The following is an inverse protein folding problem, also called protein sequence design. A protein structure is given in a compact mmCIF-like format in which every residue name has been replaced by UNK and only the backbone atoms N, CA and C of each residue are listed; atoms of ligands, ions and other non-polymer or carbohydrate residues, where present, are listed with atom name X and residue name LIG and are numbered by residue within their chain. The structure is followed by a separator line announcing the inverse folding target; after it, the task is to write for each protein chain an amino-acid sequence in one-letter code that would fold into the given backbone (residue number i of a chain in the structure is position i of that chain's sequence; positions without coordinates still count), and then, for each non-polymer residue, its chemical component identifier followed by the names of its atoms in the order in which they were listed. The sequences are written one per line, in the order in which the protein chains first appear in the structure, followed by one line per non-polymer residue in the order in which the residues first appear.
data_IF_946446646394
#
_entry.id   IF_946446646394
#
_cell.length_a   1.000
_cell.length_b   1.000
_cell.length_c   1.000
_cell.angle_alpha   90.00
_cell.angle_beta   90.00
_cell.angle_gamma   90.00
#
_symmetry.space_group_name_H-M   'P 1'
#
loop_
_entity.id
_entity.type
_entity.pdbx_description
1 polymer ?
#
# COMPACT_ATOMS: atom_id res chain seq x y z
N UNK A 1 9.73 16.55 -19.07
CA UNK A 1 8.79 15.84 -19.43
C UNK A 1 8.34 14.93 -18.54
N UNK A 2 6.95 14.67 -17.86
CA UNK A 2 6.54 14.08 -16.94
C UNK A 2 6.02 12.72 -17.48
N UNK A 3 6.50 11.33 -16.92
CA UNK A 3 5.84 10.55 -17.36
C UNK A 3 4.55 10.07 -17.39
N UNK A 4 3.47 10.03 -18.40
CA UNK A 4 2.28 9.89 -18.18
C UNK A 4 1.33 8.48 -18.21
N UNK A 5 1.11 7.83 -17.33
CA UNK A 5 0.28 6.23 -17.58
C UNK A 5 -1.00 6.52 -17.69
N UNK A 6 -1.86 5.41 -18.78
CA UNK A 6 -3.26 5.61 -18.93
C UNK A 6 -3.45 4.37 -18.44
N UNK A 7 -4.58 4.84 -17.46
CA UNK A 7 -5.47 3.49 -16.81
C UNK A 7 -6.72 4.01 -16.75
N UNK A 8 -7.18 4.31 -18.21
CA UNK A 8 -8.54 4.38 -18.82
C UNK A 8 -9.69 2.99 -18.65
N UNK A 9 -10.39 2.84 -17.89
CA UNK A 9 -11.64 1.86 -17.37
C UNK A 9 -10.11 0.57 -17.23
N UNK A 10 -9.31 0.81 -16.23
CA UNK A 10 -8.88 -0.01 -15.31
C UNK A 10 -9.51 0.32 -14.25
N UNK A 11 -10.08 -0.55 -12.85
CA UNK A 11 -10.42 -0.51 -11.69
C UNK A 11 -8.97 -0.73 -10.86
N UNK A 12 -8.90 0.21 -9.85
CA UNK A 12 -7.75 -0.18 -8.66
C UNK A 12 -8.71 0.23 -7.69
N UNK A 13 -8.01 -1.02 -6.58
CA UNK A 13 -7.84 -0.80 -5.16
C UNK A 13 -6.89 0.05 -4.51
N UNK A 14 -7.23 0.68 -3.51
CA UNK A 14 -6.08 1.12 -2.76
C UNK A 14 -6.95 1.32 -1.31
N UNK A 15 -5.64 0.32 -0.53
CA UNK A 15 -5.91 -0.39 0.73
C UNK A 15 -5.23 1.27 1.84
N UNK A 16 -5.63 1.94 2.98
CA UNK A 16 -5.35 2.48 3.50
C UNK A 16 -6.01 3.86 2.95
N UNK A 17 -6.88 4.58 2.06
CA UNK A 17 -7.03 5.37 0.75
C UNK A 17 -7.50 6.84 1.91
N UNK A 18 -7.45 6.57 3.10
CA UNK A 18 -7.82 8.10 3.81
C UNK A 18 -6.54 8.41 4.40
N UNK A 19 -5.25 8.29 4.34
CA UNK A 19 -3.96 8.34 4.73
C UNK A 19 -3.49 9.27 3.56
N UNK A 20 -2.24 9.30 4.03
CA UNK A 20 -1.71 10.88 3.23
C UNK A 20 -1.19 9.80 1.77
N UNK A 21 -0.23 8.86 1.93
CA UNK A 21 0.24 7.90 1.00
C UNK A 21 -0.68 7.69 -0.26
N UNK A 22 -1.91 6.73 0.79
CA UNK A 22 -3.25 6.48 0.00
C UNK A 22 -4.22 7.43 -1.00
N UNK A 23 -4.48 8.57 -0.15
CA UNK A 23 -4.96 9.57 -0.52
C UNK A 23 -3.98 10.32 -2.79
N UNK A 24 -2.55 10.11 -1.89
CA UNK A 24 -2.02 10.63 -3.14
C UNK A 24 -1.70 9.43 -4.25
N UNK A 25 -1.77 8.35 -3.80
CA UNK A 25 -1.96 7.08 -5.00
C UNK A 25 -3.15 7.30 -5.13
N UNK A 26 -4.14 7.35 -4.73
CA UNK A 26 -5.60 7.55 -5.28
C UNK A 26 -5.86 8.62 -6.52
N UNK A 27 -5.64 9.89 -5.90
CA UNK A 27 -5.53 10.86 -6.75
C UNK A 27 -5.28 10.74 -8.31
N UNK A 28 -3.63 10.39 -7.77
CA UNK A 28 -2.64 9.90 -9.12
C UNK A 28 -3.20 9.20 -10.04
N UNK A 29 -3.93 7.93 -9.73
CA UNK A 29 -4.82 6.92 -10.49
C UNK A 29 -5.69 7.22 -11.06
N UNK A 30 -7.11 8.43 -10.50
CA UNK A 30 -7.93 8.95 -10.20
C UNK A 30 -7.68 9.68 -11.99
N UNK A 31 -6.86 10.85 -11.69
CA UNK A 31 -5.97 11.54 -13.04
C UNK A 31 -5.75 10.92 -14.00
N UNK A 32 -5.04 9.86 -13.86
CA UNK A 32 -4.67 8.69 -15.36
C UNK A 32 -6.41 7.83 -15.77
N UNK A 33 -7.50 8.26 -15.34
CA UNK A 33 -8.63 7.70 -16.15
C UNK A 33 -8.94 6.47 -15.36
N UNK A 34 -8.27 5.85 -14.09
CA UNK A 34 -8.66 4.65 -13.45
C UNK A 34 -10.05 4.85 -12.60
N UNK A 35 -11.02 4.21 -12.47
CA UNK A 35 -12.01 3.83 -11.42
C UNK A 35 -11.12 3.58 -9.89
N UNK A 36 -11.13 4.36 -9.25
CA UNK A 36 -10.48 3.97 -7.97
C UNK A 36 -11.23 3.86 -7.10
N UNK A 37 -11.05 2.49 -6.27
CA UNK A 37 -12.19 1.92 -5.11
C UNK A 37 -11.06 2.48 -4.02
N UNK A 38 -11.56 2.84 -3.12
CA UNK A 38 -10.44 3.18 -2.16
C UNK A 38 -11.22 2.41 -0.70
N UNK A 39 -9.98 1.41 0.14
CA UNK A 39 -10.67 0.75 1.05
C UNK A 39 -9.96 1.42 2.45
N UNK A 40 -10.80 2.15 3.25
CA UNK A 40 -10.28 2.18 4.74
C UNK A 40 -11.88 2.26 5.69
N UNK A 41 -11.33 2.36 7.22
CA UNK A 41 -11.54 2.73 8.37
C UNK A 41 -12.62 3.55 8.44
N UNK A 42 -11.59 5.06 8.09
CA UNK A 42 -11.83 6.37 7.95
C UNK A 42 -12.62 6.51 6.71
N UNK A 43 -13.91 7.20 7.26
CA UNK A 43 -14.09 7.81 6.00
C UNK A 43 -13.89 8.97 5.17
N UNK A 44 -14.15 9.36 3.80
CA UNK A 44 -13.52 10.39 3.14
C UNK A 44 -13.83 11.83 3.57
N UNK A 45 -15.23 11.70 4.40
CA UNK A 45 -16.05 13.14 5.21
C UNK A 45 -15.32 13.57 6.80
N UNK A 46 -14.42 11.97 6.79
CA UNK A 46 -14.00 12.39 8.37
C UNK A 46 -12.98 14.00 8.95
N UNK A 47 -12.56 14.16 9.90
CA UNK A 47 -11.83 14.71 9.56
C UNK A 47 -10.19 14.57 10.16
N UNK A 48 -10.17 13.39 9.96
CA UNK A 48 -9.19 12.73 9.51
C UNK A 48 -8.75 12.50 8.42
N UNK A 49 -9.30 12.34 7.35
CA UNK A 49 -9.07 11.81 6.17
C UNK A 49 -8.52 12.96 5.61
N UNK A 50 -7.32 12.15 4.77
CA UNK A 50 -6.54 13.29 3.43
C UNK A 50 -7.19 13.05 2.29
N UNK A 51 -8.05 12.33 1.87
CA UNK A 51 -8.47 12.11 0.59
C UNK A 51 -9.31 12.46 -0.04
N UNK A 52 -9.61 13.28 -1.40
CA UNK A 52 -10.68 13.73 -1.93
C UNK A 52 -12.10 13.35 -2.19
N UNK A 53 -12.78 13.26 -1.50
CA UNK A 53 -14.36 12.09 -1.35
C UNK A 53 -14.34 12.10 -3.20
N UNK A 54 -14.16 12.84 -3.92
CA UNK A 54 -14.57 12.96 -5.67
C UNK A 54 -13.04 11.76 -5.95
N UNK A 55 -12.28 11.58 -5.47
CA UNK A 55 -11.24 10.93 -6.60
C UNK A 55 -11.42 9.24 -6.00
N UNK A 56 -12.06 8.73 -5.74
CA UNK A 56 -12.58 7.26 -5.25
C UNK A 56 -13.96 6.56 -4.82
N UNK A 57 -14.50 5.52 -5.34
CA UNK A 57 -15.61 5.08 -4.48
C UNK A 57 -15.18 4.48 -2.84
N UNK A 58 -15.93 5.02 -2.25
CA UNK A 58 -14.99 4.65 -1.28
C UNK A 58 -15.81 3.02 -0.46
N UNK A 59 -15.73 2.30 0.04
CA UNK A 59 -15.86 0.97 0.70
C UNK A 59 -15.23 1.10 1.88
N UNK A 60 -15.89 1.12 2.95
CA UNK A 60 -15.69 1.08 4.53
C UNK A 60 -14.89 -0.51 4.74
N UNK A 61 -13.76 -0.46 5.30
CA UNK A 61 -13.24 -1.85 5.35
C UNK A 61 -12.18 -1.60 6.27
N UNK A 62 -12.39 -2.70 7.33
CA UNK A 62 -11.31 -3.09 8.46
C UNK A 62 -10.13 -4.16 7.46
N UNK A 63 -9.04 -3.81 7.32
CA UNK A 63 -8.31 -4.27 6.69
C UNK A 63 -7.77 -5.14 7.33
N UNK A 64 -7.84 -5.58 9.18
CA UNK A 64 -7.26 -6.43 9.74
C UNK A 64 -8.26 -7.64 9.59
N UNK A 65 -9.83 -7.45 9.28
CA UNK A 65 -10.73 -8.67 9.37
C UNK A 65 -11.46 -9.23 7.99
N UNK A 66 -10.80 -10.35 7.73
CA UNK A 66 -11.40 -11.58 6.66
C UNK A 66 -12.50 -11.19 6.35
N UNK A 67 -13.66 -11.32 6.60
CA UNK A 67 -14.57 -10.72 6.11
C UNK A 67 -14.77 -9.79 5.56
N UNK A 68 -14.52 -8.51 5.88
CA UNK A 68 -14.69 -7.29 6.03
C UNK A 68 -13.82 -6.75 4.36
N UNK A 69 -12.84 -8.03 4.24
CA UNK A 69 -11.75 -7.40 3.00
C UNK A 69 -12.57 -8.20 1.81
N UNK A 70 -12.99 -9.13 2.35
CA UNK A 70 -13.66 -10.25 1.61
C UNK A 70 -14.64 -9.57 0.74
N UNK A 71 -15.88 -9.45 1.51
CA UNK A 71 -16.92 -8.71 1.24
C UNK A 71 -16.50 -7.15 0.01
N UNK A 72 -15.42 -6.47 0.77
CA UNK A 72 -14.79 -5.68 -0.26
C UNK A 72 -14.56 -5.55 -1.68
N UNK A 73 -13.44 -6.64 -1.57
CA UNK A 73 -13.38 -6.78 -3.23
C UNK A 73 -14.35 -7.56 -4.08
N UNK A 74 -15.19 -8.24 -3.18
CA UNK A 74 -16.38 -9.19 -3.83
C UNK A 74 -17.50 -7.80 -4.55
N UNK A 75 -17.77 -6.38 -3.54
CA UNK A 75 -18.06 -5.38 -4.32
C UNK A 75 -17.32 -4.81 -5.18
N UNK A 76 -16.22 -4.72 -5.27
CA UNK A 76 -15.83 -3.77 -6.26
C UNK A 76 -15.79 -4.34 -7.34
N UNK A 77 -15.44 -5.81 -7.27
CA UNK A 77 -15.64 -6.73 -8.78
C UNK A 77 -16.93 -6.73 -9.23
N UNK A 78 -18.11 -6.99 -8.15
CA UNK A 78 -19.74 -6.71 -8.26
C UNK A 78 -19.96 -5.72 -9.09
N UNK A 79 -19.59 -4.71 -8.85
CA UNK A 79 -19.98 -2.88 -9.06
C UNK A 79 -19.15 -2.70 -11.11
N UNK A 80 -18.32 -3.42 -10.70
CA UNK A 80 -17.41 -2.58 -12.19
C UNK A 80 -17.02 -3.75 -12.77
N UNK A 81 -17.30 -5.45 -12.68
CA UNK A 81 -17.10 -6.64 -13.65
C UNK A 81 -15.27 -6.89 -13.91
N UNK A 82 -14.57 -6.38 -13.07
CA UNK A 82 -12.70 -6.35 -13.03
C UNK A 82 -12.31 -5.40 -11.81
N UNK A 83 -11.13 -6.12 -11.84
CA UNK A 83 -10.24 -5.66 -10.36
C UNK A 83 -8.82 -6.03 -12.02
N UNK A 84 -8.12 -4.79 -11.86
CA UNK A 84 -6.80 -4.50 -12.36
C UNK A 84 -5.53 -4.49 -11.71
N UNK A 85 -5.62 -3.80 -10.39
CA UNK A 85 -4.45 -3.24 -9.69
C UNK A 85 -4.86 -3.70 -7.79
N UNK A 86 -4.11 -3.53 -7.40
CA UNK A 86 -4.18 -4.00 -5.93
C UNK A 86 -2.84 -2.68 -5.29
N UNK A 87 -3.15 -1.96 -4.11
CA UNK A 87 -2.19 -0.95 -3.86
C UNK A 87 -2.39 -1.24 -2.67
N UNK A 88 -1.78 -1.60 -1.79
CA UNK A 88 -1.46 -2.17 -0.38
C UNK A 88 -0.87 -1.33 0.39
N UNK A 89 -1.76 -0.37 0.96
CA UNK A 89 -1.26 1.30 1.24
C UNK A 89 -0.92 0.63 2.77
N UNK A 90 -2.41 0.81 3.06
CA UNK A 90 -2.46 0.36 4.45
C UNK A 90 -1.52 -0.42 5.60
N UNK A 91 -1.12 0.67 6.71
CA UNK A 91 -0.40 0.56 7.18
C UNK A 91 0.14 1.41 8.54
N UNK A 92 0.89 1.05 9.57
CA UNK A 92 1.17 2.05 10.79
C UNK A 92 2.59 1.95 10.96
N UNK A 93 3.06 2.81 11.94
CA UNK A 93 4.31 2.28 12.72
C UNK A 93 4.09 3.32 14.06
N UNK A 94 4.92 1.84 15.03
CA UNK A 94 5.40 2.30 16.48
C UNK A 94 6.64 1.94 16.52
N UNK A 95 6.77 2.33 17.82
CA UNK A 95 8.33 1.99 18.24
C UNK A 95 8.67 2.64 19.41
N UNK A 96 9.92 2.54 19.84
CA UNK A 96 10.86 3.38 20.94
C UNK A 96 11.41 2.45 22.13
N UNK A 97 10.39 0.74 22.04
CA UNK A 97 11.16 0.52 23.17
C UNK A 97 12.03 -0.75 22.90
N UNK A 98 13.06 -1.11 23.67
CA UNK A 98 13.14 -2.37 23.24
C UNK A 98 12.75 -3.52 23.08
N UNK A 99 12.69 -4.61 22.60
CA UNK A 99 12.06 -5.87 22.42
C UNK A 99 11.58 -6.27 23.25
N UNK A 100 12.19 -6.43 25.00
CA UNK A 100 12.13 -6.96 26.42
C UNK A 100 11.20 -6.04 27.03
N UNK A 101 11.08 -4.52 26.62
CA UNK A 101 9.66 -3.55 27.24
C UNK A 101 8.92 -4.12 25.99
N UNK A 102 8.84 -3.96 24.91
CA UNK A 102 7.74 -4.06 23.83
C UNK A 102 6.40 -4.84 24.29
N UNK A 103 5.24 -3.80 23.95
CA UNK A 103 4.05 -4.90 24.51
C UNK A 103 3.65 -5.57 23.63
N UNK A 104 3.08 -7.08 24.12
CA UNK A 104 2.08 -7.57 23.22
C UNK A 104 1.52 -7.27 22.04
N UNK A 105 0.54 -6.68 22.54
CA UNK A 105 -0.68 -5.47 21.57
C UNK A 105 0.12 -4.76 20.68
N UNK A 106 1.00 -4.26 20.79
CA UNK A 106 1.63 -3.23 19.86
C UNK A 106 1.77 -4.40 18.98
N UNK A 107 2.67 -5.20 19.19
CA UNK A 107 3.47 -6.44 18.34
C UNK A 107 2.46 -6.98 17.31
N UNK A 108 1.22 -7.51 18.40
CA UNK A 108 0.36 -7.96 17.63
C UNK A 108 -0.55 -7.05 16.54
N UNK A 109 -0.85 -5.94 16.99
CA UNK A 109 -1.47 -4.68 16.19
C UNK A 109 -0.51 -4.68 15.19
N UNK A 110 0.86 -4.17 14.92
CA UNK A 110 1.80 -3.98 13.62
C UNK A 110 2.04 -5.20 12.88
N UNK A 111 1.84 -6.15 13.26
CA UNK A 111 1.55 -7.62 12.65
C UNK A 111 -0.11 -7.64 11.76
N UNK A 112 -1.26 -7.31 12.32
CA UNK A 112 -2.31 -7.19 11.88
C UNK A 112 -2.68 -6.55 10.69
N UNK A 113 -2.16 -5.12 11.34
CA UNK A 113 -2.27 -3.80 10.48
C UNK A 113 -1.08 -3.94 8.93
N UNK A 114 0.14 -4.21 9.43
CA UNK A 114 0.87 -4.05 8.15
C UNK A 114 1.44 -5.20 7.16
N UNK A 115 1.23 -6.19 8.01
CA UNK A 115 1.20 -7.94 7.30
C UNK A 115 0.29 -8.41 7.16
N UNK A 116 -0.92 -8.81 7.98
CA UNK A 116 -2.47 -9.19 7.87
C UNK A 116 -3.11 -8.82 6.47
N UNK A 117 -3.04 -7.01 6.80
CA UNK A 117 -4.07 -6.77 5.83
C UNK A 117 -3.37 -7.07 4.44
N UNK A 118 -2.19 -6.53 4.05
CA UNK A 118 -1.86 -6.83 2.66
C UNK A 118 -2.09 -8.40 2.45
N UNK A 119 -2.06 -9.30 3.61
CA UNK A 119 -1.81 -11.27 3.10
C UNK A 119 -3.68 -11.05 2.51
N UNK A 120 -4.43 -10.68 3.07
CA UNK A 120 -5.81 -10.67 3.43
C UNK A 120 -6.14 -10.34 1.83
N UNK A 121 -6.04 -8.90 1.62
CA UNK A 121 -6.32 -7.88 1.15
C UNK A 121 -5.82 -8.81 -0.67
N UNK A 122 -4.64 -9.36 -0.74
CA UNK A 122 -3.78 -9.85 -1.94
C UNK A 122 -4.76 -11.37 -2.07
N UNK A 123 -5.11 -12.09 -0.66
CA UNK A 123 -5.58 -13.24 -0.82
C UNK A 123 -7.09 -13.47 -1.35
N UNK A 124 -7.97 -12.60 -1.55
CA UNK A 124 -9.05 -11.84 -1.83
C UNK A 124 -8.87 -11.60 -3.56
N UNK A 125 -8.08 -10.56 -3.72
CA UNK A 125 -7.79 -10.11 -5.22
C UNK A 125 -7.07 -10.49 -6.16
N UNK A 126 -6.12 -11.96 -5.93
CA UNK A 126 -5.44 -12.43 -6.88
C UNK A 126 -6.02 -13.31 -7.74
N UNK A 127 -7.51 -14.27 -7.35
CA UNK A 127 -8.49 -14.73 -8.51
C UNK A 127 -8.80 -14.04 -9.57
N UNK A 128 -9.26 -12.42 -9.14
CA UNK A 128 -9.45 -11.49 -10.05
C UNK A 128 -8.44 -10.80 -11.04
N UNK A 129 -7.46 -10.93 -10.06
CA UNK A 129 -6.12 -10.47 -10.92
C UNK A 129 -5.84 -11.22 -11.96
N UNK A 130 -5.85 -12.34 -12.02
CA UNK A 130 -5.45 -13.81 -12.98
C UNK A 130 -6.61 -13.21 -14.21
N UNK A 131 -7.65 -12.95 -13.92
CA UNK A 131 -8.55 -13.08 -15.40
C UNK A 131 -8.15 -11.16 -16.08
N UNK A 132 -7.21 -10.71 -15.32
CA UNK A 132 -7.44 -8.92 -15.71
C UNK A 132 -5.39 -9.26 -16.03
N UNK A 133 -4.87 -10.03 -16.15
CA UNK A 133 -3.42 -10.30 -15.81
C UNK A 133 -2.89 -9.10 -15.39
N UNK A 134 -3.64 -8.79 -13.67
CA UNK A 134 -3.32 -7.34 -13.24
C UNK A 134 -1.55 -7.40 -12.64
N UNK A 135 -1.87 -6.15 -11.08
CA UNK A 135 -0.70 -6.04 -10.89
C UNK A 135 -1.74 -5.69 -9.14
N UNK A 136 -0.30 -6.33 -8.32
CA UNK A 136 -0.04 -5.96 -6.62
C UNK A 136 0.77 -5.06 -6.29
N UNK A 137 0.68 -3.85 -6.19
CA UNK A 137 2.18 -3.14 -4.75
C UNK A 137 1.62 -3.10 -3.89
N UNK A 138 2.71 -3.58 -2.99
CA UNK A 138 2.62 -3.58 -1.16
C UNK A 138 3.56 -2.72 -0.99
N UNK A 139 3.37 -1.53 0.00
CA UNK A 139 4.23 -0.91 0.54
C UNK A 139 4.99 -1.55 2.03
N UNK A 140 6.12 -1.96 1.76
CA UNK A 140 7.33 -2.16 3.18
C UNK A 140 7.96 -1.31 3.43
N UNK A 141 8.94 -1.11 3.65
CA UNK A 141 10.03 -0.37 4.21
C UNK A 141 11.47 -0.54 3.96
N UNK A 142 12.54 0.87 3.98
CA UNK A 142 13.93 0.36 3.55
C UNK A 142 14.36 -0.40 5.16
N UNK A 143 13.81 0.00 6.33
CA UNK A 143 13.82 -0.45 7.61
C UNK A 143 13.44 -2.27 7.80
N UNK A 144 13.17 -3.01 6.69
CA UNK A 144 12.78 -4.28 6.73
C UNK A 144 13.94 -5.02 5.85
N UNK A 145 15.07 -4.42 5.74
CA UNK A 145 16.10 -5.02 4.99
C UNK A 145 17.21 -5.32 6.56
N UNK A 146 17.10 -4.38 7.50
CA UNK A 146 17.94 -4.82 8.67
C UNK A 146 17.31 -4.79 9.92
N UNK A 147 17.64 -4.90 11.21
CA UNK A 147 17.60 -4.89 12.27
C UNK A 147 17.64 -3.68 12.82
N UNK A 148 17.21 -3.31 13.94
CA UNK A 148 17.22 -1.80 14.45
C UNK A 148 17.02 -1.61 16.15
N UNK A 149 17.33 -0.66 16.49
CA UNK A 149 16.75 -0.14 18.19
C UNK A 149 15.36 -0.20 18.14
N UNK A 150 14.99 -0.36 18.56
CA UNK A 150 13.52 0.43 19.03
C UNK A 150 12.12 0.14 18.40
N UNK A 151 12.71 -0.50 17.11
CA UNK A 151 11.16 -0.80 15.99
C UNK A 151 11.54 -2.54 15.72
N UNK A 152 11.91 -2.87 16.41
CA UNK A 152 11.93 -4.47 16.27
C UNK A 152 10.37 -5.27 15.15
N UNK A 153 9.27 -5.25 15.92
CA UNK A 153 8.15 -5.77 15.57
C UNK A 153 7.66 -4.76 14.24
N UNK A 154 7.79 -3.80 13.76
CA UNK A 154 7.27 -2.91 12.65
C UNK A 154 8.68 -3.16 11.49
N UNK A 155 9.92 -3.61 11.86
CA UNK A 155 11.17 -4.13 10.97
C UNK A 155 10.15 -5.52 10.57
N UNK A 156 9.96 -6.67 11.18
CA UNK A 156 9.60 -7.67 11.61
C UNK A 156 8.49 -7.84 10.01
N UNK A 157 7.31 -6.59 10.75
CA UNK A 157 5.52 -6.55 9.70
C UNK A 157 6.12 -6.64 8.40
N UNK A 158 7.09 -5.29 8.13
CA UNK A 158 7.71 -5.20 6.47
C UNK A 158 8.31 -5.65 6.04
N UNK A 159 9.21 -6.71 6.81
CA UNK A 159 10.18 -7.92 5.83
C UNK A 159 9.40 -8.86 5.43
N UNK A 160 8.30 -9.13 6.14
CA UNK A 160 7.20 -10.42 6.35
C UNK A 160 6.76 -9.65 4.68
N UNK A 161 5.96 -8.56 4.71
CA UNK A 161 5.35 -7.66 3.44
C UNK A 161 6.37 -8.07 2.43
N UNK A 162 8.12 -7.39 2.11
CA UNK A 162 8.63 -8.22 1.28
C UNK A 162 8.37 -9.62 1.00
N UNK A 163 8.88 -10.07 1.38
CA UNK A 163 8.88 -11.73 1.53
C UNK A 163 7.31 -12.61 0.85
N UNK A 164 6.32 -12.21 1.24
CA UNK A 164 5.09 -12.66 1.13
C UNK A 164 4.93 -12.25 -0.40
N UNK A 165 5.19 -10.59 -0.40
CA UNK A 165 4.77 -10.24 -2.08
C UNK A 165 5.98 -11.15 -3.36
N UNK A 166 7.23 -11.09 -2.65
CA UNK A 166 8.25 -11.97 -3.49
C UNK A 166 7.53 -13.37 -3.91
N UNK A 167 6.62 -14.34 -3.15
CA UNK A 167 5.85 -15.35 -2.50
C UNK A 167 4.59 -15.25 -3.92
N UNK A 168 4.01 -14.25 -3.65
CA UNK A 168 2.56 -13.82 -4.61
C UNK A 168 3.23 -13.67 -6.10
N UNK A 169 4.17 -13.39 -6.26
CA UNK A 169 5.16 -13.03 -7.72
C UNK A 169 5.14 -14.68 -8.19
N UNK A 170 6.09 -14.93 -7.76
CA UNK A 170 6.11 -16.65 -7.70
C UNK A 170 5.10 -17.50 -8.10
N UNK A 171 4.17 -17.28 -7.25
CA UNK A 171 2.77 -18.37 -7.44
C UNK A 171 1.90 -17.97 -8.65
N UNK A 172 2.35 -16.74 -9.20
CA UNK A 172 1.44 -16.29 -9.97
C UNK A 172 2.32 -15.51 -11.02
N UNK A 173 3.26 -16.48 -11.90
CA UNK A 173 4.45 -16.46 -12.75
C UNK A 173 3.42 -15.56 -14.07
N UNK A 174 3.40 -15.06 -15.07
CA UNK A 174 2.72 -14.59 -16.10
C UNK A 174 1.55 -14.45 -15.77
N UNK A 175 0.73 -14.65 -14.58
CA UNK A 175 -0.68 -13.89 -14.57
C UNK A 175 -1.02 -12.92 -13.93
N UNK A 176 -0.38 -12.52 -12.51
CA UNK A 176 -0.40 -11.49 -11.83
C UNK A 176 0.96 -10.70 -11.25
N UNK A 177 1.27 -9.90 -12.03
CA UNK A 177 2.43 -9.28 -10.90
C UNK A 177 2.86 -8.79 -9.47
N UNK A 178 4.07 -8.96 -8.99
CA UNK A 178 3.76 -8.53 -7.72
C UNK A 178 4.90 -8.17 -7.50
N UNK A 179 4.80 -6.69 -6.67
CA UNK A 179 5.61 -6.11 -6.45
C UNK A 179 5.96 -5.24 -5.00
N UNK A 180 6.46 -5.02 -4.36
CA UNK A 180 6.96 -4.30 -3.01
C UNK A 180 7.98 -3.01 -3.37
N UNK A 181 7.01 -1.91 -2.85
CA UNK A 181 8.34 -0.41 -2.52
C UNK A 181 8.51 -0.36 -1.25
N UNK A 182 9.95 0.36 -1.19
CA UNK A 182 10.76 0.48 0.16
C UNK A 182 10.61 1.99 0.19
N UNK A 183 10.09 2.62 0.86
CA UNK A 183 10.44 3.97 0.92
C UNK A 183 11.36 4.21 2.51
N UNK A 184 12.24 5.29 2.43
CA UNK A 184 12.60 5.30 3.75
C UNK A 184 11.70 6.41 4.40
N UNK A 185 12.12 7.41 4.90
CA UNK A 185 10.48 8.39 5.68
C UNK A 185 10.12 8.68 4.66
N UNK A 186 8.49 8.96 5.04
CA UNK A 186 7.77 9.72 4.22
C UNK A 186 7.46 10.87 4.26
N UNK A 187 7.48 11.51 3.55
CA UNK A 187 6.96 12.80 4.36
C UNK A 187 5.34 13.23 4.27
N UNK A 188 5.16 12.96 5.49
CA UNK A 188 3.66 13.14 6.14
C UNK A 188 3.00 13.79 7.17
N UNK A 189 2.11 14.58 7.33
CA UNK A 189 2.23 15.47 8.64
C UNK A 189 2.28 14.38 9.50
N UNK A 190 1.78 13.25 10.21
CA UNK A 190 1.85 12.19 11.14
C UNK A 190 3.36 12.08 11.54
N UNK A 191 4.33 12.04 10.42
CA UNK A 191 5.58 11.99 10.91
C UNK A 191 6.62 13.18 11.12
N UNK A 192 5.74 14.81 10.44
CA UNK A 192 6.20 15.47 10.93
C UNK A 192 6.08 16.09 12.49
N UNK A 193 4.77 15.12 12.55
CA UNK A 193 4.33 15.49 13.84
C UNK A 193 5.53 14.81 15.35
N UNK A 194 5.71 13.53 14.76
CA UNK A 194 6.42 12.51 15.72
C UNK A 194 8.32 12.56 15.46
N UNK A 195 8.54 13.66 14.50
CA UNK A 195 9.77 14.04 14.29
C UNK A 195 10.25 15.11 13.90
N UNK A 196 10.01 16.27 14.26
CA UNK A 196 9.71 17.53 14.55
C UNK A 196 11.08 18.37 14.41
N UNK A 197 12.13 17.77 14.67
CA UNK A 197 13.57 18.53 14.24
C UNK A 197 14.58 17.59 13.25
N UNK A 198 13.82 16.74 12.71
CA UNK A 198 14.41 16.02 11.56
C UNK A 198 14.14 17.20 10.03
N UNK A 199 15.31 16.60 9.35
CA UNK A 199 15.52 17.44 8.25
C UNK A 199 14.63 16.72 7.22
N UNK A 200 13.11 17.82 6.80
CA UNK A 200 11.84 16.96 6.17
C UNK A 200 12.24 17.34 4.58
N UNK A 201 13.70 17.35 4.59
CA UNK A 201 13.59 18.40 3.45
C UNK A 201 14.29 17.09 2.34
N UNK A 202 14.78 16.07 2.96
CA UNK A 202 15.51 14.97 3.18
C UNK A 202 14.39 13.45 2.30
N UNK A 203 13.20 13.90 3.06
CA UNK A 203 12.21 12.85 2.86
C UNK A 203 11.24 12.23 1.91
N UNK A 204 10.68 11.47 1.47
CA UNK A 204 10.01 11.29 0.48
C UNK A 204 8.78 11.65 0.37
N UNK A 205 8.44 12.90 -0.60
CA UNK A 205 7.52 13.22 -0.56
C UNK A 205 6.13 11.57 -1.57
N UNK A 206 4.93 11.88 -0.90
CA UNK A 206 3.45 10.95 -1.30
C UNK A 206 3.69 11.34 -2.97
N UNK A 207 4.30 12.08 -3.84
CA UNK A 207 3.85 12.61 -5.02
C UNK A 207 4.87 11.82 -5.79
N UNK A 208 6.09 10.88 -5.22
CA UNK A 208 7.05 10.83 -5.57
C UNK A 208 7.00 9.43 -5.55
N UNK A 209 7.08 8.43 -4.67
CA UNK A 209 6.07 7.47 -4.38
C UNK A 209 5.05 6.85 -5.05
N UNK A 210 4.27 7.83 -5.53
CA UNK A 210 3.38 7.61 -6.54
C UNK A 210 3.29 7.08 -7.69
N UNK A 211 4.42 7.72 -8.21
CA UNK A 211 5.37 7.64 -9.44
C UNK A 211 5.74 6.10 -9.46
N UNK A 212 6.23 5.34 -8.71
CA UNK A 212 6.37 4.36 -8.54
C UNK A 212 5.44 3.12 -8.25
N UNK A 213 4.77 3.51 -7.81
CA UNK A 213 3.50 2.72 -7.88
C UNK A 213 2.87 2.56 -9.08
N UNK A 214 2.54 3.56 -10.01
CA UNK A 214 2.03 3.45 -11.26
C UNK A 214 2.78 2.56 -12.12
N UNK A 215 3.69 3.33 -12.00
CA UNK A 215 4.30 2.16 -13.10
C UNK A 215 4.85 1.12 -12.58
N UNK A 216 4.88 0.30 -11.58
CA UNK A 216 4.69 -1.19 -10.92
C UNK A 216 3.25 -1.28 -11.49
N UNK A 217 2.32 -0.55 -11.71
CA UNK A 217 0.80 -1.14 -11.92
C UNK A 217 0.60 -1.23 -13.48
N UNK A 218 1.26 -0.36 -14.28
CA UNK A 218 1.67 0.16 -15.66
C UNK A 218 2.31 -1.34 -16.45
N UNK A 219 1.26 -1.26 -17.99
CA UNK A 219 2.02 -2.50 -18.96
C UNK A 219 3.51 -1.96 -18.99
N UNK A 220 4.06 -0.88 -18.88
CA UNK A 220 5.17 -0.25 -19.03
C UNK A 220 6.29 -1.43 -17.73
N UNK A 221 5.42 -1.92 -16.92
CA UNK A 221 6.52 -2.80 -16.01
C UNK A 221 5.75 -4.64 -15.88
N UNK A 222 5.54 -5.12 -17.59
CA UNK A 222 5.38 -6.63 -17.87
C UNK A 222 6.11 -7.13 -17.39
N UNK A 223 7.51 -6.86 -16.95
CA UNK A 223 8.46 -7.87 -17.00
C UNK A 223 8.77 -7.71 -15.56
N UNK A 224 8.50 -6.37 -14.94
CA UNK A 224 9.02 -6.52 -13.58
C UNK A 224 8.32 -7.29 -12.52
N UNK A 225 8.34 -8.50 -12.02
CA UNK A 225 7.72 -9.08 -11.01
C UNK A 225 8.67 -9.66 -9.56
N UNK A 226 8.49 -9.74 -8.31
CA UNK A 226 8.98 -10.03 -7.07
C UNK A 226 9.75 -8.71 -7.08
N UNK A 227 9.91 -7.75 -7.31
CA UNK A 227 10.89 -6.64 -6.95
C UNK A 227 10.30 -6.38 -5.71
N UNK A 228 11.72 -5.73 -4.83
CA UNK A 228 11.37 -4.63 -4.11
C UNK A 228 12.13 -3.00 -4.02
N UNK A 229 11.53 -2.97 -4.55
CA UNK A 229 12.21 -1.18 -5.58
C UNK A 229 12.74 -0.12 -3.84
N UNK A 230 14.04 0.12 -3.88
CA UNK A 230 13.93 1.36 -3.24
C UNK A 230 13.58 2.24 -3.53
N UNK A 231 12.89 3.67 -2.46
CA UNK A 231 12.03 4.72 -2.87
C UNK A 231 12.55 5.39 -1.79
N UNK A 232 14.07 6.04 -1.64
CA UNK A 232 14.56 6.55 -0.43
C UNK A 232 14.80 8.04 -0.25
N UNK A 233 14.36 8.80 -1.39
CA UNK A 233 14.80 10.30 -1.69
C UNK A 233 16.44 10.34 -1.30
N UNK A 234 16.44 11.37 -0.85
CA UNK A 234 18.00 11.64 -0.30
C UNK A 234 18.18 11.17 1.20
N UNK A 235 17.25 10.44 2.47
CA UNK A 235 16.76 10.00 3.33
C UNK A 235 17.86 8.63 3.39
#
# INVERSE_FOLDING_TARGET
MGVSYDFDGRVVLVTGASGALGSAVAAAFDDAGATVCGADVVAPDDEDAEVDPSTIEFYETDATDEGSVGETVEAVVDDHGRLDAVCNIAGTWRGGDPIHETDVEEFEMLLDVNLKSMFLTSKHAIPHLRDSEGAIVSVSARSSLEGGEGDGPYRASKAGVRLLTETIAEENLGTVRANAIMPSVIDTPMNREMMPDADHEEWVDPAEITNVVMFLCSDEAEVTSGAAVPVYGEA
#
